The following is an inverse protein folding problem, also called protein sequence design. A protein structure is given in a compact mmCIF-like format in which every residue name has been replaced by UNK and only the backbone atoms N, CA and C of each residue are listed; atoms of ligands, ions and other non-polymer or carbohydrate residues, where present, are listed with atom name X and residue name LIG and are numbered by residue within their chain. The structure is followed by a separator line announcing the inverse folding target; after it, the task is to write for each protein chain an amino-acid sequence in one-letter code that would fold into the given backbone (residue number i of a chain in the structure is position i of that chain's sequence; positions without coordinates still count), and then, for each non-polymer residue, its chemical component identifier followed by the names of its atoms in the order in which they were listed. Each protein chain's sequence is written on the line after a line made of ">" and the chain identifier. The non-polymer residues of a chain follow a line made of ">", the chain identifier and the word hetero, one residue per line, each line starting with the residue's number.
data_IF_689437917760
#
_entry.id   IF_689437917760
#
_cell.length_a   1.000
_cell.length_b   1.000
_cell.length_c   1.000
_cell.angle_alpha   90.00
_cell.angle_beta   90.00
_cell.angle_gamma   90.00
#
_symmetry.space_group_name_H-M   'P 1'
#
loop_
_entity.id
_entity.type
_entity.pdbx_description
1 polymer ?
#
# COMPACT_ATOMS: atom_id res chain seq x y z
N UNK A 1 29.76 -6.81 -17.16
CA UNK A 1 28.45 -6.94 -16.55
C UNK A 1 26.93 -6.62 -17.80
N UNK A 2 25.67 -6.85 -17.27
CA UNK A 2 25.01 -6.33 -18.57
C UNK A 2 24.89 -4.87 -18.17
N UNK A 3 24.56 -4.04 -19.16
CA UNK A 3 24.04 -2.57 -18.83
C UNK A 3 23.19 -2.34 -18.05
N UNK A 4 23.07 -1.13 -16.91
CA UNK A 4 22.12 -0.55 -16.78
C UNK A 4 21.25 -0.54 -17.11
N UNK A 5 19.82 -0.94 -16.75
CA UNK A 5 18.74 -0.85 -17.43
C UNK A 5 18.22 0.47 -17.73
N UNK A 6 17.51 1.09 -18.60
CA UNK A 6 17.32 2.09 -19.03
C UNK A 6 16.18 2.67 -18.74
N UNK A 7 16.15 4.08 -18.16
CA UNK A 7 14.10 4.28 -17.57
C UNK A 7 13.05 4.03 -18.63
N UNK A 8 13.56 3.79 -19.63
CA UNK A 8 12.19 3.19 -20.73
C UNK A 8 11.95 2.11 -20.66
N UNK A 9 12.92 0.94 -20.31
CA UNK A 9 12.71 -0.37 -19.80
C UNK A 9 12.49 -0.61 -18.31
N UNK A 10 12.51 0.28 -17.38
CA UNK A 10 11.91 0.39 -16.16
C UNK A 10 10.14 0.93 -15.94
N UNK A 11 10.27 1.69 -17.05
CA UNK A 11 8.82 2.06 -17.45
C UNK A 11 7.84 1.29 -18.31
N UNK A 12 9.06 0.29 -18.49
CA UNK A 12 7.37 -0.57 -19.60
C UNK A 12 7.84 -1.90 -18.90
N UNK A 13 8.40 -2.35 -18.07
CA UNK A 13 8.63 -3.74 -17.12
C UNK A 13 7.62 -3.55 -16.08
N UNK A 14 7.78 -2.79 -15.36
CA UNK A 14 7.28 -2.48 -14.28
C UNK A 14 5.30 -2.54 -14.05
N UNK A 15 5.07 -3.18 -13.64
CA UNK A 15 3.82 -4.11 -13.31
C UNK A 15 2.86 -4.14 -12.13
N UNK A 16 2.24 -4.56 -11.99
CA UNK A 16 1.57 -4.94 -10.44
C UNK A 16 1.58 -6.18 -10.56
N UNK A 17 2.84 -7.10 -9.62
CA UNK A 17 2.81 -8.34 -9.39
C UNK A 17 2.18 -8.53 -7.88
N UNK A 18 1.30 -9.79 -8.41
CA UNK A 18 0.43 -10.59 -7.06
C UNK A 18 0.32 -11.76 -6.66
N UNK A 19 1.62 -12.34 -7.18
CA UNK A 19 2.21 -13.23 -6.28
C UNK A 19 3.45 -13.31 -6.17
N UNK A 20 4.35 -13.69 -4.78
CA UNK A 20 5.80 -13.23 -4.29
C UNK A 20 6.35 -14.44 -4.21
N UNK A 21 8.01 -14.89 -4.38
CA UNK A 21 8.59 -15.85 -3.94
C UNK A 21 8.80 -15.41 -2.77
N UNK A 22 8.75 -17.06 -1.39
CA UNK A 22 9.10 -16.04 -0.09
C UNK A 22 10.43 -16.04 0.13
N UNK A 23 11.22 -16.01 -0.94
CA UNK A 23 12.90 -15.37 -0.99
C UNK A 23 13.33 -13.97 -0.19
N UNK A 24 13.86 -13.98 0.89
CA UNK A 24 13.49 -12.94 1.92
C UNK A 24 14.52 -11.97 1.53
N UNK A 25 14.14 -10.77 0.54
CA UNK A 25 15.09 -9.58 0.41
C UNK A 25 16.28 -8.75 1.00
N UNK A 26 17.24 -9.13 0.45
CA UNK A 26 18.61 -8.56 0.83
C UNK A 26 18.02 -7.09 1.59
N UNK A 27 18.50 -6.60 2.86
CA UNK A 27 18.56 -5.56 3.64
C UNK A 27 19.26 -4.30 2.71
N UNK A 28 20.69 -4.40 2.31
CA UNK A 28 21.59 -3.54 1.68
C UNK A 28 20.42 -3.40 0.09
N UNK A 29 19.62 -4.13 -0.56
CA UNK A 29 18.94 -3.81 -1.69
C UNK A 29 17.51 -2.93 -1.29
N UNK A 30 16.87 -3.28 0.22
CA UNK A 30 16.00 -2.17 0.46
C UNK A 30 16.46 -1.09 0.48
N UNK A 31 17.46 -0.48 1.45
CA UNK A 31 18.12 0.24 1.45
C UNK A 31 19.20 1.49 0.13
N UNK A 32 19.62 1.01 -0.81
CA UNK A 32 19.98 1.41 -1.74
C UNK A 32 18.94 1.71 -2.59
N UNK A 33 17.71 1.07 -2.30
CA UNK A 33 16.69 1.62 -3.40
C UNK A 33 15.80 2.70 -2.14
N UNK A 34 15.94 2.96 -1.16
CA UNK A 34 14.98 3.81 -0.45
C UNK A 34 15.81 5.04 -0.46
N UNK A 35 17.40 5.15 -0.92
CA UNK A 35 18.07 6.17 -1.34
C UNK A 35 18.17 6.86 -2.26
N UNK A 36 17.62 5.64 -3.56
CA UNK A 36 17.34 6.55 -4.41
C UNK A 36 15.83 7.35 -4.62
N UNK A 37 15.02 6.11 -3.75
CA UNK A 37 13.51 7.13 -3.86
C UNK A 37 13.76 8.20 -2.99
N UNK A 38 14.85 8.50 -2.01
CA UNK A 38 14.88 9.88 -1.41
C UNK A 38 15.12 11.43 -2.39
N UNK A 39 15.83 10.89 -3.43
CA UNK A 39 16.06 11.86 -5.03
C UNK A 39 14.79 12.12 -4.91
N UNK A 40 13.19 11.83 -4.67
CA UNK A 40 12.21 12.52 -5.30
C UNK A 40 12.40 13.73 -4.83
N UNK A 41 11.50 14.98 -6.26
CA UNK A 41 11.11 15.84 -5.19
C UNK A 41 10.18 15.87 -4.63
N UNK A 42 9.34 16.82 -3.96
CA UNK A 42 8.67 17.31 -2.76
C UNK A 42 8.23 18.69 -2.52
N UNK A 43 7.04 18.99 -2.25
CA UNK A 43 6.71 20.64 -1.73
C UNK A 43 7.59 20.89 -0.73
N UNK A 44 8.10 22.20 -1.02
CA UNK A 44 9.50 22.92 -0.34
C UNK A 44 10.14 22.30 0.22
N UNK A 45 10.51 21.04 -0.67
CA UNK A 45 11.42 19.83 0.13
C UNK A 45 11.20 18.98 1.21
N UNK A 46 9.65 18.95 1.95
CA UNK A 46 8.79 18.74 3.42
C UNK A 46 9.53 17.35 3.51
N UNK A 47 10.11 16.12 2.54
CA UNK A 47 9.81 15.46 2.44
C UNK A 47 8.89 14.35 3.33
N UNK A 48 7.51 14.18 3.19
CA UNK A 48 6.29 14.47 4.36
C UNK A 48 6.03 12.83 4.35
N UNK A 49 6.72 11.95 3.91
CA UNK A 49 6.76 10.29 3.93
C UNK A 49 7.07 9.57 4.65
N UNK A 50 6.84 8.47 5.50
CA UNK A 50 7.39 7.61 6.25
C UNK A 50 6.95 6.69 5.97
N UNK A 51 7.83 5.81 6.30
CA UNK A 51 7.54 4.03 5.53
C UNK A 51 8.36 3.04 7.04
N UNK A 52 7.27 2.26 7.45
CA UNK A 52 7.47 0.71 7.83
C UNK A 52 7.76 0.07 7.16
N UNK A 53 9.01 -0.93 6.84
CA UNK A 53 9.06 -1.99 6.59
C UNK A 53 8.73 -2.81 7.03
N UNK A 54 8.40 -4.73 6.44
CA UNK A 54 7.73 -5.54 7.75
C UNK A 54 8.38 -6.60 6.97
N UNK A 55 8.84 -7.41 7.67
CA UNK A 55 8.94 -8.91 7.56
C UNK A 55 9.11 -9.18 8.49
N UNK A 56 8.71 -11.46 7.98
CA UNK A 56 8.77 -12.52 8.74
C UNK A 56 7.47 -12.29 9.99
N UNK A 57 7.70 -12.27 11.05
CA UNK A 57 6.67 -12.40 12.26
C UNK A 57 6.01 -10.51 12.02
N UNK A 58 6.97 -9.57 11.95
CA UNK A 58 6.19 -8.75 12.25
C UNK A 58 4.73 -8.07 10.67
N UNK A 59 5.64 -8.97 9.75
CA UNK A 59 4.00 -8.73 9.10
C UNK A 59 3.40 -9.89 8.59
N UNK A 60 3.50 -11.31 9.01
CA UNK A 60 2.50 -12.23 9.94
C UNK A 60 1.36 -10.93 10.71
N UNK A 61 1.84 -10.62 11.81
CA UNK A 61 1.45 -10.20 12.56
C UNK A 61 0.12 -9.07 11.90
N UNK A 62 0.47 -7.77 11.02
CA UNK A 62 -0.35 -7.23 10.46
C UNK A 62 -1.46 -7.56 8.93
N UNK A 63 -0.82 -8.51 8.47
CA UNK A 63 -1.19 -9.56 7.29
C UNK A 63 -2.89 -10.30 8.73
N UNK A 64 -2.80 -10.78 9.85
CA UNK A 64 -3.78 -11.22 10.37
C UNK A 64 -4.14 -10.41 10.83
N UNK A 65 -4.09 -9.34 11.19
CA UNK A 65 -4.88 -8.28 11.95
C UNK A 65 -5.65 -7.50 10.96
N UNK A 66 -4.95 -7.32 9.80
CA UNK A 66 -5.65 -6.89 8.28
C UNK A 66 -6.99 -7.89 7.58
N UNK A 67 -6.74 -9.15 8.13
CA UNK A 67 -7.60 -10.07 7.22
C UNK A 67 -8.44 -10.03 8.08
N UNK A 68 -8.58 -9.90 9.71
CA UNK A 68 -9.33 -10.25 10.67
C UNK A 68 -10.48 -8.48 10.33
N UNK A 69 -9.68 -7.63 10.16
CA UNK A 69 -10.34 -6.44 9.95
C UNK A 69 -11.58 -6.35 8.94
N UNK A 70 -10.76 -6.93 8.20
CA UNK A 70 -11.67 -7.41 6.51
C UNK A 70 -12.80 -8.23 6.99
N UNK A 71 -12.42 -9.46 8.05
CA UNK A 71 -13.14 -10.08 8.07
C UNK A 71 -14.73 -9.98 9.16
N UNK A 72 -14.65 -8.52 10.08
CA UNK A 72 -15.42 -8.04 10.83
C UNK A 72 -16.38 -7.26 10.30
N UNK A 73 -15.92 -6.78 8.55
CA UNK A 73 -16.70 -5.79 7.93
C UNK A 73 -16.85 -4.66 8.09
N UNK A 74 -15.19 -3.91 8.75
CA UNK A 74 -14.92 -2.56 9.50
C UNK A 74 -14.70 -1.49 8.57
N UNK A 75 -15.34 -0.52 8.37
CA UNK A 75 -15.59 0.47 6.95
C UNK A 75 -13.94 0.63 6.87
N UNK A 76 -13.71 0.88 5.15
CA UNK A 76 -12.46 1.22 4.81
C UNK A 76 -12.07 3.02 4.84
N UNK A 77 -11.36 3.40 5.71
CA UNK A 77 -11.24 4.70 5.60
C UNK A 77 -11.05 5.69 4.16
N UNK A 78 -10.72 4.18 3.13
CA UNK A 78 -10.49 5.00 1.64
C UNK A 78 -11.65 5.75 1.36
N UNK A 79 -11.70 7.07 0.83
CA UNK A 79 -12.25 7.46 -0.38
C UNK A 79 -13.01 6.94 -1.44
N UNK A 80 -14.46 6.74 -1.63
CA UNK A 80 -14.80 5.95 -2.61
C UNK A 80 -14.83 6.35 -3.76
N UNK A 81 -14.56 5.45 -5.02
CA UNK A 81 -14.45 6.19 -6.54
C UNK A 81 -15.56 6.30 -6.84
N UNK A 82 -15.52 7.71 -7.08
CA UNK A 82 -17.02 8.60 -7.81
C UNK A 82 -17.63 7.50 -8.77
N UNK A 83 -19.38 7.20 -8.85
CA UNK A 83 -19.91 6.73 -9.98
C UNK A 83 -19.35 6.42 -11.18
N UNK A 84 -19.37 7.82 -11.86
CA UNK A 84 -18.57 7.74 -13.24
C UNK A 84 -17.09 6.64 -13.56
N UNK A 85 -15.97 6.86 -12.21
CA UNK A 85 -15.22 6.48 -12.38
C UNK A 85 -14.73 4.56 -11.68
N UNK A 86 -16.03 4.13 -11.76
CA UNK A 86 -16.24 2.81 -11.34
C UNK A 86 -16.29 1.58 -11.94
N UNK A 87 -16.27 1.95 -13.24
CA UNK A 87 -16.25 1.37 -14.45
C UNK A 87 -14.75 0.97 -14.56
N UNK A 88 -13.55 1.65 -14.24
CA UNK A 88 -12.19 1.11 -13.96
C UNK A 88 -11.55 -0.38 -13.41
N UNK A 89 -12.84 -0.11 -12.42
CA UNK A 89 -12.45 -1.24 -10.95
C UNK A 89 -13.19 -2.42 -11.75
N UNK A 90 -14.26 -2.00 -12.18
CA UNK A 90 -15.30 -3.58 -12.79
C UNK A 90 -14.53 -4.23 -14.01
N UNK A 91 -13.10 -2.94 -14.69
CA UNK A 91 -12.63 -3.44 -15.83
C UNK A 91 -11.33 -4.41 -15.32
N UNK A 92 -10.78 -3.45 -14.53
CA UNK A 92 -9.32 -4.36 -13.51
C UNK A 92 -10.38 -5.54 -13.03
N UNK A 93 -11.31 -5.75 -12.03
CA UNK A 93 -11.75 -6.61 -11.70
C UNK A 93 -12.09 -7.92 -12.48
N UNK A 94 -12.56 -8.02 -13.61
CA UNK A 94 -12.99 -8.69 -14.81
C UNK A 94 -11.62 -9.54 -15.21
N UNK A 95 -10.43 -8.84 -15.48
CA UNK A 95 -9.10 -8.91 -16.06
C UNK A 95 -8.39 -10.43 -15.11
N UNK A 96 -8.32 -9.51 -13.94
CA UNK A 96 -7.85 -10.33 -12.39
C UNK A 96 -8.23 -11.36 -11.60
N UNK A 97 -10.14 -11.30 -11.62
CA UNK A 97 -10.58 -11.98 -10.80
C UNK A 97 -10.83 -13.40 -12.05
N UNK A 98 -11.00 -13.14 -13.73
CA UNK A 98 -11.45 -13.96 -14.59
C UNK A 98 -10.09 -15.00 -14.87
N UNK A 99 -10.21 -15.48 -16.56
CA UNK A 99 -9.35 -16.78 -16.71
C UNK A 99 -7.78 -16.10 -17.15
N UNK A 100 -7.86 -14.89 -17.13
CA UNK A 100 -6.71 -14.30 -17.56
C UNK A 100 -5.80 -13.76 -15.79
N UNK A 101 -6.21 -13.90 -14.87
CA UNK A 101 -5.44 -14.03 -13.65
C UNK A 101 -5.84 -15.25 -12.30
N UNK A 102 -6.66 -14.84 -11.84
CA UNK A 102 -7.09 -16.14 -10.94
C UNK A 102 -7.55 -17.25 -11.28
N UNK A 103 -8.70 -17.26 -12.42
CA UNK A 103 -9.73 -18.05 -13.27
C UNK A 103 -10.69 -18.32 -12.01
N UNK A 104 -11.24 -17.88 -11.31
CA UNK A 104 -12.29 -17.47 -10.38
C UNK A 104 -13.80 -17.85 -11.13
N UNK A 105 -14.21 -19.05 -10.79
CA UNK A 105 -15.85 -18.48 -11.33
C UNK A 105 -16.98 -17.61 -10.49
N UNK A 106 -17.45 -16.62 -11.36
CA UNK A 106 -18.23 -15.76 -10.94
C UNK A 106 -19.42 -16.50 -9.70
N UNK A 107 -19.50 -17.45 -10.00
CA UNK A 107 -20.88 -17.87 -9.02
C UNK A 107 -19.84 -18.53 -7.56
N UNK A 108 -18.49 -18.62 -7.86
CA UNK A 108 -18.02 -18.83 -6.68
C UNK A 108 -17.22 -17.86 -5.66
N UNK A 109 -18.45 -17.61 -4.64
CA UNK A 109 -18.31 -16.65 -3.63
C UNK A 109 -16.72 -16.66 -2.99
N UNK A 110 -17.02 -17.75 -2.53
CA UNK A 110 -15.52 -18.67 -1.63
C UNK A 110 -14.31 -18.06 -2.16
N UNK A 111 -13.73 -18.31 -3.28
CA UNK A 111 -12.34 -18.40 -4.27
C UNK A 111 -12.56 -16.61 -4.43
N UNK A 112 -13.62 -16.13 -4.33
CA UNK A 112 -13.86 -14.53 -4.54
C UNK A 112 -13.30 -13.66 -3.17
N UNK A 113 -13.87 -14.40 -2.54
CA UNK A 113 -13.81 -14.33 -1.15
C UNK A 113 -12.14 -14.63 -0.56
N UNK A 114 -11.57 -15.50 -0.92
CA UNK A 114 -10.27 -16.24 -0.79
C UNK A 114 -9.05 -14.94 -1.76
N UNK A 115 -9.56 -14.38 -3.00
CA UNK A 115 -8.50 -13.82 -3.74
C UNK A 115 -8.93 -12.46 -3.06
N UNK A 116 -9.98 -12.11 -2.74
CA UNK A 116 -9.97 -10.58 -2.06
C UNK A 116 -8.76 -10.79 -1.13
N UNK A 117 -8.64 -11.77 -0.32
CA UNK A 117 -8.43 -11.62 1.27
C UNK A 117 -6.52 -11.76 0.73
N UNK A 118 -6.27 -11.80 -0.12
CA UNK A 118 -4.73 -11.93 -0.47
C UNK A 118 -4.26 -10.53 -0.73
N UNK A 119 -4.66 -9.59 -1.10
CA UNK A 119 -4.61 -8.10 -1.00
C UNK A 119 -4.32 -7.72 0.96
N UNK A 120 -4.83 -8.11 1.57
CA UNK A 120 -4.51 -8.13 3.23
C UNK A 120 -3.73 -9.03 3.60
N UNK A 121 -2.77 -9.88 2.91
CA UNK A 121 -1.63 -10.99 3.29
C UNK A 121 -0.64 -10.32 2.63
N UNK A 122 -0.51 -9.54 1.37
CA UNK A 122 0.22 -8.92 1.36
C UNK A 122 0.79 -9.52 -0.09
N UNK A 123 -0.03 -10.40 -0.56
CA UNK A 123 0.37 -11.13 -1.91
C UNK A 123 0.82 -12.25 -1.19
N UNK A 124 1.17 -12.63 -0.40
CA UNK A 124 2.37 -13.77 0.02
C UNK A 124 4.03 -13.23 0.01
N UNK A 125 4.06 -11.79 0.12
CA UNK A 125 5.25 -11.26 -0.10
C UNK A 125 5.87 -11.85 0.76
N UNK A 126 7.18 -11.26 1.02
CA UNK A 126 8.34 -12.22 2.02
C UNK A 126 8.55 -10.40 3.00
N UNK A 127 8.34 -9.19 1.92
CA UNK A 127 8.51 -8.22 2.77
C UNK A 127 7.21 -7.41 2.43
N UNK A 128 6.43 -6.73 3.53
CA UNK A 128 5.49 -5.98 3.27
C UNK A 128 5.52 -4.24 3.58
N UNK A 129 5.37 -3.44 2.63
CA UNK A 129 5.92 -2.07 3.25
C UNK A 129 4.05 -1.40 3.42
N UNK A 130 4.14 -0.39 4.55
CA UNK A 130 3.18 0.92 5.00
C UNK A 130 3.97 2.19 4.80
N UNK A 131 3.14 2.81 4.03
CA UNK A 131 3.83 4.20 3.79
C UNK A 131 3.15 5.33 3.96
N UNK A 132 2.92 6.02 5.16
CA UNK A 132 2.31 6.85 5.84
C UNK A 132 2.84 8.65 5.83
N UNK A 133 2.31 9.44 6.34
CA UNK A 133 2.85 10.78 6.35
C UNK A 133 2.00 11.69 7.49
N UNK A 134 2.44 12.95 8.29
CA UNK A 134 1.63 13.17 9.28
C UNK A 134 0.43 14.20 8.36
N UNK A 135 -0.42 13.77 9.33
CA UNK A 135 -2.20 13.94 9.26
C UNK A 135 -2.03 15.64 8.95
N UNK A 136 -1.86 16.38 9.51
CA UNK A 136 -1.47 18.24 9.77
C UNK A 136 -0.76 18.48 8.12
N UNK A 137 -0.49 17.68 7.35
CA UNK A 137 0.16 17.77 5.90
C UNK A 137 -1.18 17.57 4.59
N UNK A 138 -1.18 18.99 4.20
CA UNK A 138 -2.12 19.29 2.75
C UNK A 138 -2.33 18.00 2.23
N UNK A 139 -3.32 17.71 1.23
CA UNK A 139 -3.44 17.04 0.31
C UNK A 139 -2.70 16.69 -0.74
N UNK A 140 -1.97 18.02 -1.04
CA UNK A 140 -0.96 18.50 -2.17
C UNK A 140 0.29 17.84 -1.72
N UNK A 141 0.59 16.91 -0.52
CA UNK A 141 1.68 16.76 0.27
C UNK A 141 1.50 15.25 -0.19
N UNK A 142 0.43 14.47 -0.67
CA UNK A 142 0.46 13.02 -0.80
C UNK A 142 1.28 13.19 -2.23
N UNK A 143 0.56 13.86 -3.07
CA UNK A 143 1.39 13.89 -4.64
C UNK A 143 3.24 13.55 -4.46
N UNK A 144 3.97 14.46 -3.34
CA UNK A 144 5.17 14.14 -2.74
C UNK A 144 5.46 12.52 -2.60
N UNK A 145 4.40 11.89 -1.77
CA UNK A 145 4.34 10.58 -1.20
C UNK A 145 4.27 9.34 -2.39
N UNK A 146 3.51 9.47 -3.19
CA UNK A 146 3.19 8.82 -4.61
C UNK A 146 4.37 9.10 -5.27
N UNK A 147 4.76 10.24 -5.64
CA UNK A 147 6.29 10.45 -6.39
C UNK A 147 6.89 9.45 -5.82
N UNK A 148 7.54 9.59 -4.62
CA UNK A 148 8.53 8.71 -3.28
C UNK A 148 8.17 7.04 -4.40
N UNK A 149 6.73 6.70 -3.91
CA UNK A 149 6.68 5.33 -3.69
C UNK A 149 6.12 4.65 -5.09
N UNK A 150 6.53 5.63 -6.58
CA UNK A 150 6.50 5.32 -8.02
C UNK A 150 8.25 4.92 -7.99
N UNK A 151 9.06 5.99 -7.77
CA UNK A 151 10.38 5.63 -7.97
C UNK A 151 11.11 5.06 -7.03
N UNK A 152 10.35 3.95 -6.32
CA UNK A 152 10.80 3.36 -5.51
C UNK A 152 10.38 1.99 -5.98
N UNK A 153 9.14 1.43 -6.49
CA UNK A 153 8.69 0.47 -7.20
C UNK A 153 9.34 0.65 -8.67
N UNK A 154 9.85 1.72 -9.13
CA UNK A 154 10.90 0.75 -10.41
C UNK A 154 11.90 0.09 -10.57
N UNK A 155 12.41 0.39 -8.87
CA UNK A 155 14.03 -0.61 -9.12
C UNK A 155 13.56 -1.82 -7.86
N UNK A 156 12.62 -2.26 -7.31
CA UNK A 156 12.18 -3.22 -6.48
C UNK A 156 10.79 -3.37 -6.51
N UNK A 157 10.47 -4.84 -6.82
CA UNK A 157 8.92 -5.49 -7.08
C UNK A 157 8.70 -5.90 -5.68
N UNK A 158 8.01 -4.82 -5.16
CA UNK A 158 7.27 -4.80 -3.61
C UNK A 158 5.95 -4.37 -3.51
N UNK A 159 4.95 -4.83 -3.17
CA UNK A 159 3.95 -4.81 -2.83
C UNK A 159 3.88 -3.09 -1.81
N UNK A 160 3.37 -2.28 -2.26
CA UNK A 160 3.56 -0.71 -1.65
C UNK A 160 2.13 -0.76 -1.16
N UNK A 161 1.84 -1.34 0.44
CA UNK A 161 0.67 -0.52 1.08
C UNK A 161 0.79 0.70 1.27
N UNK A 162 0.38 1.67 0.30
CA UNK A 162 0.01 3.16 0.53
C UNK A 162 -1.19 3.19 1.75
N UNK A 163 -0.68 3.31 3.40
CA UNK A 163 -2.00 3.68 4.03
C UNK A 163 -1.46 5.54 4.30
N UNK A 164 -2.99 6.08 4.27
CA UNK A 164 -2.76 7.47 4.53
C UNK A 164 -3.57 7.39 5.74
N UNK A 165 -2.97 7.12 6.98
CA UNK A 165 -3.60 7.30 8.08
C UNK A 165 -3.38 8.84 8.65
N UNK A 166 -4.86 8.81 8.98
CA UNK A 166 -5.25 10.27 9.70
C UNK A 166 -5.23 9.92 11.07
N UNK A 167 -3.54 10.52 11.76
CA UNK A 167 -4.39 10.10 13.45
C UNK A 167 -4.31 11.81 13.60
N UNK A 168 -5.95 11.64 14.04
CA UNK A 168 -6.72 12.79 14.41
C UNK A 168 -5.96 13.01 15.92
N UNK A 169 -5.33 14.56 16.04
CA UNK A 169 -4.95 14.99 17.17
C UNK A 169 -6.00 14.65 18.67
N UNK A 170 -4.60 14.39 19.82
CA UNK A 170 -5.74 14.12 21.32
C UNK A 170 -5.78 15.52 21.84
N UNK A 171 -7.13 16.14 21.38
CA UNK A 171 -7.84 16.94 21.88
C UNK A 171 -8.75 16.84 23.32
N UNK A 172 -7.41 16.41 24.00
CA UNK A 172 -7.83 16.88 25.85
C UNK A 172 -8.79 16.19 26.34
N UNK A 173 -8.50 14.53 27.03
CA UNK A 173 -9.26 14.54 28.30
C UNK A 173 -9.11 15.23 29.16
N UNK A 174 -9.87 16.42 29.43
CA UNK A 174 -9.70 17.04 30.56
C UNK A 174 -11.13 16.85 31.12
N UNK A 175 -10.97 16.97 32.34
CA UNK A 175 -12.21 16.09 34.06
C UNK A 175 -13.30 17.05 33.69
N UNK A 176 -14.26 15.99 33.86
CA UNK A 176 -15.63 16.70 34.54
C UNK A 176 -15.79 16.92 35.67
N UNK A 177 -16.65 17.95 36.43
CA UNK A 177 -17.15 18.14 37.75
C UNK A 177 -16.22 19.06 38.14
N UNK A 178 -16.41 20.04 38.82
CA UNK A 178 -17.50 20.58 39.73
C UNK A 178 -18.09 22.06 39.55
N UNK A 179 -18.95 22.72 40.35
CA UNK A 179 -19.35 23.95 40.64
C UNK A 179 -20.98 23.83 40.74
N UNK A 180 -21.35 24.46 41.89
CA UNK A 180 -22.55 24.72 42.20
C UNK A 180 -22.81 26.08 42.18
N UNK A 181 -23.71 26.61 41.75
CA UNK A 181 -24.59 28.12 42.08
C UNK A 181 -25.54 28.11 41.55
#
# INVERSE_FOLDING_TARGET
>A
MPDPPTLTSLLTTRHSTRAFHPTPIPRALLESTLALAHLSPSNSNLQPWRIKILTGAALTRLSTALAAAKSANLPPSTALIPPSYRHHRSALGKQLYGPQGYDVAREDEEGMRAAQLRNYRFFDAPCGVVVYMESCLAQIDVLSVGIRSWVWGMKVEVLVGVAVGYEDGEEGINGGENGKG
#
